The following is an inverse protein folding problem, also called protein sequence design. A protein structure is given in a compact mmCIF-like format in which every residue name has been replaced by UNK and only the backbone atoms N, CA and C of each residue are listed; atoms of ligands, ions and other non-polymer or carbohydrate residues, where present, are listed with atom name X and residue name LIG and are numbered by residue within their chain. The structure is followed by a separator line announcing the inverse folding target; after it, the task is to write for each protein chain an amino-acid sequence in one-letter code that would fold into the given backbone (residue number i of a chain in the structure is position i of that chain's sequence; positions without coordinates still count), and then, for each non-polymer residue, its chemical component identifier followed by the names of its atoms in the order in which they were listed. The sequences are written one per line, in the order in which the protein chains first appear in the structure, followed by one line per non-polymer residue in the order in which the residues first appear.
data_IF_571007163107
#
_entry.id   IF_571007163107
#
_cell.length_a   1.000
_cell.length_b   1.000
_cell.length_c   1.000
_cell.angle_alpha   90.00
_cell.angle_beta   90.00
_cell.angle_gamma   90.00
#
_symmetry.space_group_name_H-M   'P 1'
#
loop_
_entity.id
_entity.type
_entity.pdbx_description
1 polymer ?
#
# COMPACT_ATOMS: atom_id res chain seq x y z
N UNK A 1 7.08 6.10 -4.22
CA UNK A 1 5.22 6.23 -4.81
C UNK A 1 5.05 5.29 -4.35
N UNK A 2 4.85 4.86 -2.73
CA UNK A 2 4.25 3.89 -2.00
C UNK A 2 2.95 3.31 -2.34
N UNK A 3 1.83 3.98 -2.49
CA UNK A 3 0.47 3.22 -3.23
C UNK A 3 0.34 2.27 -4.63
N UNK A 4 1.58 3.02 -5.05
CA UNK A 4 1.10 2.02 -6.53
C UNK A 4 2.66 0.77 -6.35
N UNK A 5 3.23 0.97 -5.26
CA UNK A 5 4.37 0.20 -4.71
C UNK A 5 5.58 0.30 -5.78
N UNK A 6 5.37 1.18 -6.65
CA UNK A 6 6.33 1.73 -7.56
C UNK A 6 8.02 2.15 -7.10
N UNK A 7 8.56 2.16 -5.85
CA UNK A 7 9.70 2.37 -5.91
C UNK A 7 10.54 1.18 -4.67
N UNK A 8 10.44 0.67 -3.72
CA UNK A 8 10.81 -0.08 -2.74
C UNK A 8 11.64 -1.03 -3.44
N UNK A 9 11.03 -2.12 -4.66
CA UNK A 9 11.28 -2.95 -5.07
C UNK A 9 12.89 -2.60 -5.94
N UNK A 10 12.22 -1.24 -6.64
CA UNK A 10 13.66 -1.16 -7.52
C UNK A 10 15.01 -0.28 -6.61
N UNK A 11 14.97 0.26 -4.84
CA UNK A 11 16.04 0.40 -4.72
C UNK A 11 16.67 -0.94 -3.81
N UNK A 12 15.68 -2.04 -3.67
CA UNK A 12 16.23 -3.16 -3.58
C UNK A 12 17.07 -3.72 -4.83
N UNK A 13 16.51 -4.11 -5.68
CA UNK A 13 16.78 -4.78 -6.97
C UNK A 13 18.21 -3.81 -6.92
N UNK A 14 18.84 -2.90 -6.82
CA UNK A 14 19.74 -1.61 -6.97
C UNK A 14 20.85 -1.50 -5.61
N UNK A 15 20.53 -2.30 -5.16
CA UNK A 15 21.30 -2.62 -4.09
C UNK A 15 21.22 -1.37 -2.94
N UNK A 16 20.49 -0.50 -2.96
CA UNK A 16 20.52 0.63 -2.25
C UNK A 16 20.21 0.43 -0.11
N UNK A 17 20.65 -0.76 -0.09
CA UNK A 17 20.67 -1.75 1.03
C UNK A 17 21.46 -2.39 1.74
N UNK A 18 22.73 -2.58 0.91
CA UNK A 18 23.74 -3.72 1.11
C UNK A 18 24.44 -3.27 2.37
N UNK A 19 24.61 -2.16 2.69
CA UNK A 19 25.74 -1.21 3.78
C UNK A 19 24.29 -1.13 5.31
N UNK A 20 23.00 -1.25 5.05
CA UNK A 20 22.30 -1.15 6.01
C UNK A 20 22.10 -2.39 7.01
N UNK A 21 22.28 -2.18 8.39
CA UNK A 21 22.27 -3.48 9.34
C UNK A 21 20.63 -3.44 9.59
N UNK A 22 19.95 -2.70 9.43
CA UNK A 22 18.53 -2.34 9.93
C UNK A 22 18.09 -1.24 9.31
N UNK A 23 16.29 -1.91 9.22
CA UNK A 23 15.01 -0.40 8.82
C UNK A 23 13.97 -0.52 9.50
N UNK A 24 13.76 0.80 10.37
CA UNK A 24 13.05 0.94 11.07
C UNK A 24 11.83 1.61 10.15
N UNK A 25 10.94 1.04 10.04
CA UNK A 25 9.49 1.61 8.65
C UNK A 25 8.41 1.98 9.93
N UNK A 26 7.20 3.04 9.33
CA UNK A 26 6.30 3.47 9.91
C UNK A 26 5.36 3.51 9.24
N UNK A 27 4.13 2.94 9.49
CA UNK A 27 2.67 3.59 9.15
C UNK A 27 1.23 3.83 10.05
N UNK A 28 1.04 4.88 9.29
CA UNK A 28 -0.26 5.04 10.38
C UNK A 28 -1.33 3.95 10.94
N UNK A 29 -1.44 4.33 12.04
CA UNK A 29 -2.66 2.89 12.48
C UNK A 29 -3.47 4.05 13.17
N UNK A 30 -4.65 3.43 13.91
CA UNK A 30 -5.58 3.72 15.58
C UNK A 30 -4.74 3.25 16.74
N UNK A 31 -3.58 2.71 16.79
CA UNK A 31 -2.99 2.30 18.23
C UNK A 31 -1.41 2.02 17.70
N UNK A 32 -0.86 1.90 18.93
CA UNK A 32 0.80 1.51 18.69
C UNK A 32 0.99 0.62 18.90
N UNK A 33 1.75 -0.37 17.95
CA UNK A 33 1.91 -1.67 17.73
C UNK A 33 2.67 -1.99 16.90
N UNK A 34 3.37 -3.62 17.08
CA UNK A 34 4.25 -3.83 16.04
C UNK A 34 4.14 -4.86 15.81
N UNK A 35 4.62 -5.88 14.89
CA UNK A 35 4.60 -7.27 14.76
C UNK A 35 5.58 -7.69 14.17
N UNK A 36 6.09 -8.99 14.21
CA UNK A 36 7.41 -9.85 13.54
C UNK A 36 6.61 -11.19 12.86
N UNK A 37 7.66 -11.79 12.15
CA UNK A 37 8.01 -12.51 11.08
C UNK A 37 6.50 -12.08 9.97
N UNK A 38 5.98 -13.43 9.62
CA UNK A 38 5.13 -12.87 8.12
C UNK A 38 3.79 -12.08 8.88
N UNK A 39 3.80 -10.76 8.59
CA UNK A 39 2.32 -10.04 8.16
C UNK A 39 0.98 -10.44 8.16
N UNK A 40 0.08 -9.93 8.46
CA UNK A 40 -1.53 -9.96 7.58
C UNK A 40 -0.95 -9.18 6.40
N UNK A 41 -1.61 -9.60 4.85
CA UNK A 41 -1.61 -9.08 3.61
C UNK A 41 -1.00 -9.75 3.01
N UNK A 42 -1.08 -9.31 1.70
CA UNK A 42 -0.27 -10.39 0.23
C UNK A 42 1.22 -9.60 0.16
N UNK A 43 1.67 -9.87 -0.97
CA UNK A 43 2.71 -9.36 -1.63
C UNK A 43 1.42 -9.14 -2.91
N UNK A 44 2.69 -8.02 -4.11
CA UNK A 44 1.72 -7.78 -5.20
C UNK A 44 2.64 -7.77 -6.53
N UNK A 45 1.99 -7.83 -7.58
CA UNK A 45 2.90 -7.64 -9.06
C UNK A 45 2.11 -6.92 -9.20
N UNK A 46 2.02 -5.40 -10.48
CA UNK A 46 1.05 -4.43 -11.11
C UNK A 46 2.06 -4.44 -12.40
N UNK A 47 1.33 -4.80 -13.43
CA UNK A 47 1.60 -5.14 -14.87
C UNK A 47 0.30 -4.05 -15.35
N UNK A 48 0.45 -3.72 -16.42
CA UNK A 48 0.17 -2.91 -17.55
C UNK A 48 0.58 -4.16 -18.56
N UNK A 49 -0.54 -4.13 -19.55
CA UNK A 49 -0.75 -5.00 -20.74
C UNK A 49 -0.92 -3.99 -21.92
N UNK A 50 -0.30 -3.79 -23.00
CA UNK A 50 -0.91 -2.68 -24.01
C UNK A 50 -1.13 -3.88 -25.07
N UNK A 51 -2.03 -3.98 -25.38
CA UNK A 51 -2.51 -4.72 -27.29
C UNK A 51 -2.58 -3.13 -28.58
N UNK A 52 -1.25 -3.63 -29.62
CA UNK A 52 -1.04 -2.92 -30.97
C UNK A 52 -1.97 -3.45 -31.93
N UNK A 53 -3.29 -3.03 -32.24
CA UNK A 53 -3.97 -3.63 -33.72
C UNK A 53 -4.05 -2.73 -34.73
N UNK A 54 -5.13 -2.97 -35.78
CA UNK A 54 -5.24 -2.41 -37.06
C UNK A 54 -6.49 -1.43 -37.08
N UNK A 55 -6.60 -0.35 -36.81
CA UNK A 55 -8.04 0.89 -37.07
C UNK A 55 -8.60 0.51 -38.40
N UNK A 56 -9.97 0.66 -38.46
CA UNK A 56 -10.98 0.42 -39.42
C UNK A 56 -11.74 0.86 -38.85
N UNK A 57 -12.86 1.34 -39.87
CA UNK A 57 -14.15 1.90 -39.85
C UNK A 57 -14.86 1.07 -39.29
N UNK A 58 -15.47 0.98 -38.41
CA UNK A 58 -16.18 -0.35 -38.06
C UNK A 58 -17.69 -0.67 -38.48
N UNK A 59 -17.98 0.39 -39.58
CA UNK A 59 -19.07 -0.12 -40.00
C UNK A 59 -18.82 -0.43 -41.59
N UNK A 60 -17.50 0.15 -41.95
CA UNK A 60 -17.37 0.49 -43.61
C UNK A 60 -16.83 -0.88 -44.09
N UNK A 61 -15.16 -0.79 -43.19
CA UNK A 61 -14.40 -1.85 -43.18
C UNK A 61 -14.00 -2.80 -42.18
N UNK A 62 -14.34 -3.07 -41.35
CA UNK A 62 -14.48 -4.01 -40.52
C UNK A 62 -13.50 -5.04 -40.23
N UNK A 63 -13.66 -5.79 -41.54
CA UNK A 63 -12.75 -7.00 -41.90
C UNK A 63 -11.37 -6.74 -42.21
N UNK A 64 -10.80 -5.59 -42.45
CA UNK A 64 -9.83 -5.14 -42.32
C UNK A 64 -8.75 -4.72 -41.06
N UNK A 65 -9.63 -4.41 -40.34
CA UNK A 65 -9.13 -4.34 -38.57
C UNK A 65 -8.43 -5.05 -37.99
N UNK A 66 -7.80 -4.87 -36.91
CA UNK A 66 -7.82 -5.89 -35.87
C UNK A 66 -7.53 -5.31 -34.72
N UNK A 67 -8.86 -5.45 -33.65
CA UNK A 67 -9.19 -4.64 -32.12
C UNK A 67 -8.50 -4.98 -31.48
N UNK A 68 -7.60 -4.07 -30.43
CA UNK A 68 -6.89 -4.34 -29.64
C UNK A 68 -7.88 -4.06 -28.57
N UNK A 69 -8.67 -3.46 -28.48
CA UNK A 69 -10.04 -3.44 -27.27
C UNK A 69 -10.76 -5.06 -27.00
N UNK A 70 -10.79 -5.72 -27.93
CA UNK A 70 -11.36 -7.39 -28.40
C UNK A 70 -10.37 -8.17 -27.24
N UNK A 71 -8.97 -7.95 -27.68
CA UNK A 71 -8.06 -8.46 -26.66
C UNK A 71 -7.86 -7.95 -25.28
N UNK A 72 -8.04 -6.87 -24.90
CA UNK A 72 -8.34 -6.72 -23.81
C UNK A 72 -9.67 -7.69 -22.50
N UNK A 73 -11.10 -7.30 -23.67
CA UNK A 73 -12.01 -7.68 -22.88
C UNK A 73 -11.63 -9.18 -23.30
N UNK A 74 -11.18 -10.20 -24.21
CA UNK A 74 -10.88 -11.45 -24.06
C UNK A 74 -9.75 -11.63 -23.04
N UNK A 75 -8.95 -11.03 -22.63
CA UNK A 75 -7.69 -11.18 -21.50
C UNK A 75 -9.05 -10.96 -20.10
N UNK A 76 -9.45 -10.41 -20.29
CA UNK A 76 -10.26 -9.85 -18.70
C UNK A 76 -11.29 -11.20 -18.83
N UNK A 77 -11.90 -11.36 -19.64
CA UNK A 77 -12.93 -12.37 -19.73
C UNK A 77 -12.02 -13.89 -18.79
N UNK A 78 -11.16 -14.21 -19.66
CA UNK A 78 -10.10 -15.14 -19.26
C UNK A 78 -9.45 -14.86 -17.91
N UNK A 79 -9.25 -14.07 -17.48
CA UNK A 79 -8.93 -13.95 -16.09
C UNK A 79 -10.30 -14.15 -15.16
N UNK A 80 -11.75 -13.61 -15.37
CA UNK A 80 -12.11 -13.66 -14.53
C UNK A 80 -12.76 -14.91 -14.57
N UNK A 81 -12.88 -15.84 -15.35
CA UNK A 81 -12.77 -17.72 -15.24
C UNK A 81 -11.61 -18.69 -14.80
N UNK A 82 -10.48 -17.79 -14.84
CA UNK A 82 -9.26 -18.48 -13.88
C UNK A 82 -9.79 -18.27 -12.35
N UNK A 83 -10.05 -16.91 -11.74
CA UNK A 83 -10.47 -16.74 -10.59
C UNK A 83 -11.29 -18.09 -9.86
N UNK A 84 -12.23 -18.82 -10.60
CA UNK A 84 -12.79 -19.98 -10.19
C UNK A 84 -11.49 -21.69 -9.20
N UNK A 85 -10.36 -20.61 -9.84
CA UNK A 85 -9.37 -21.67 -9.55
C UNK A 85 -8.11 -21.29 -8.99
N UNK A 86 -8.45 -19.85 -8.50
CA UNK A 86 -7.61 -19.50 -7.27
C UNK A 86 -7.63 -19.61 -6.11
N UNK A 87 -6.58 -19.64 -5.14
CA UNK A 87 -6.19 -19.69 -3.58
C UNK A 87 -7.41 -19.05 -3.34
N UNK A 88 -8.20 -18.93 -2.13
CA UNK A 88 -9.51 -18.14 -1.20
C UNK A 88 -8.76 -17.12 -0.98
N UNK A 89 -7.30 -17.05 -0.73
CA UNK A 89 -6.62 -15.75 0.16
C UNK A 89 -5.95 -15.14 -1.12
N UNK A 90 -5.60 -15.47 -2.34
CA UNK A 90 -5.87 -14.67 -3.63
C UNK A 90 -6.23 -13.08 -3.97
N UNK A 91 -5.93 -12.38 -4.11
CA UNK A 91 -7.15 -10.95 -4.97
C UNK A 91 -5.91 -10.61 -6.19
N UNK A 92 -6.97 -10.46 -7.57
CA UNK A 92 -6.81 -10.00 -7.98
C UNK A 92 -8.22 -8.92 -8.48
N UNK A 93 -7.49 -7.80 -9.32
CA UNK A 93 -8.30 -6.73 -10.17
C UNK A 93 -7.33 -6.02 -11.18
N UNK A 94 -8.73 -5.36 -12.22
CA UNK A 94 -7.90 -4.69 -12.79
C UNK A 94 -8.59 -3.83 -13.54
N UNK A 95 -8.22 -2.74 -13.88
CA UNK A 95 -9.05 -1.76 -14.78
C UNK A 95 -8.65 -1.39 -16.62
N UNK A 96 -9.98 -0.99 -17.15
CA UNK A 96 -9.22 -0.92 -18.98
C UNK A 96 -8.88 0.40 -18.93
N UNK A 97 -6.90 0.88 -18.41
CA UNK A 97 -6.68 2.41 -18.73
C UNK A 97 -6.40 2.55 -19.84
N UNK A 98 -7.01 2.28 -21.25
CA UNK A 98 -7.75 2.88 -22.65
C UNK A 98 -8.39 1.91 -23.25
N UNK A 99 -9.43 2.08 -23.52
CA UNK A 99 -10.22 0.93 -24.48
C UNK A 99 -10.64 1.58 -25.80
N UNK A 100 -9.68 2.41 -26.41
CA UNK A 100 -9.52 2.64 -27.36
C UNK A 100 -10.49 4.74 -27.44
N UNK A 101 -10.64 5.02 -28.70
CA UNK A 101 -11.11 6.26 -29.18
C UNK A 101 -12.38 6.96 -29.18
N UNK A 102 -12.97 6.26 -30.42
CA UNK A 102 -13.99 6.31 -30.55
C UNK A 102 -15.28 5.08 -30.97
N UNK A 103 -16.39 5.02 -30.99
CA UNK A 103 -17.14 3.49 -30.88
C UNK A 103 -17.42 3.04 -32.67
N UNK A 104 -17.19 4.52 -33.60
CA UNK A 104 -17.05 3.66 -35.10
C UNK A 104 -15.60 3.58 -35.69
N UNK A 105 -15.26 3.42 -34.97
CA UNK A 105 -13.28 3.03 -35.08
C UNK A 105 -12.58 1.73 -34.52
N UNK A 106 -12.36 0.64 -35.17
CA UNK A 106 -11.96 -0.51 -34.45
C UNK A 106 -10.48 0.27 -33.98
N UNK A 107 -10.79 -0.40 -32.48
CA UNK A 107 -9.51 0.45 -31.93
C UNK A 107 -8.16 -0.31 -32.19
N UNK A 108 -7.38 0.31 -32.74
CA UNK A 108 -5.86 0.11 -32.94
C UNK A 108 -4.61 0.18 -31.58
N UNK A 109 -5.10 0.83 -30.68
CA UNK A 109 -4.60 0.59 -29.13
C UNK A 109 -5.52 0.35 -28.02
N UNK A 110 -5.01 -0.39 -27.17
CA UNK A 110 -5.85 -0.37 -25.85
C UNK A 110 -4.57 -1.11 -24.61
N UNK A 111 -5.67 -0.45 -23.18
CA UNK A 111 -4.31 -1.43 -22.74
C UNK A 111 -5.60 -1.62 -21.20
N UNK A 112 -4.88 -2.58 -20.84
CA UNK A 112 -5.40 -3.07 -19.27
C UNK A 112 -4.51 -3.09 -17.95
N UNK A 113 -4.46 -2.43 -16.97
CA UNK A 113 -3.74 -2.77 -15.48
C UNK A 113 -3.90 -3.57 -14.52
N UNK A 114 -3.34 -4.45 -14.25
CA UNK A 114 -3.73 -5.69 -13.56
C UNK A 114 -2.97 -5.24 -12.16
N UNK A 115 -3.55 -5.99 -10.96
CA UNK A 115 -2.88 -5.93 -9.21
C UNK A 115 -2.91 -7.69 -9.12
N UNK A 116 -2.08 -8.54 -9.47
CA UNK A 116 -2.07 -9.57 -9.03
C UNK A 116 -1.72 -10.04 -7.26
N UNK A 117 -2.39 -10.17 -6.62
CA UNK A 117 -1.84 -10.33 -5.07
C UNK A 117 -1.92 -12.08 -4.59
N UNK A 118 -0.63 -12.49 -3.63
CA UNK A 118 -0.79 -13.82 -3.26
C UNK A 118 0.10 -13.87 -1.91
N UNK A 119 -0.25 -15.06 -0.92
CA UNK A 119 0.57 -15.20 -0.13
C UNK A 119 2.08 -14.95 0.19
N UNK A 120 2.04 -15.58 -0.91
CA UNK A 120 4.06 -15.90 -1.37
C UNK A 120 4.30 -15.65 -2.26
N UNK A 121 5.79 -15.54 -2.76
CA UNK A 121 6.54 -14.73 -3.80
C UNK A 121 6.00 -16.04 -5.08
N UNK A 122 6.31 -17.12 -4.65
CA UNK A 122 6.10 -18.36 -5.31
C UNK A 122 4.31 -17.94 -6.68
N UNK A 123 4.05 -18.27 -5.60
CA UNK A 123 2.28 -17.98 -5.97
C UNK A 123 1.77 -16.76 -6.79
N UNK A 124 2.55 -15.52 -6.48
CA UNK A 124 3.00 -14.37 -7.09
C UNK A 124 2.90 -14.88 -8.20
N UNK A 125 4.52 -15.67 -8.28
CA UNK A 125 5.06 -15.80 -10.00
C UNK A 125 4.30 -16.77 -10.52
N UNK A 126 4.01 -17.63 -9.84
CA UNK A 126 2.67 -18.47 -10.69
C UNK A 126 1.34 -18.02 -11.40
N UNK A 127 0.73 -16.73 -11.00
CA UNK A 127 -0.28 -16.15 -11.14
C UNK A 127 -0.17 -15.31 -12.12
N UNK A 128 1.23 -14.60 -12.20
CA UNK A 128 1.67 -13.81 -13.20
C UNK A 128 1.87 -14.00 -14.08
N UNK A 129 2.74 -15.58 -14.53
CA UNK A 129 2.85 -16.36 -15.20
C UNK A 129 2.02 -16.83 -16.32
N UNK A 130 0.90 -17.06 -15.13
CA UNK A 130 -0.34 -17.85 -15.97
C UNK A 130 -1.45 -16.30 -16.29
N UNK A 131 -1.10 -15.12 -15.90
CA UNK A 131 -2.14 -14.02 -16.52
C UNK A 131 -0.43 -13.55 -17.66
N UNK A 132 0.60 -13.84 -17.92
CA UNK A 132 1.09 -13.56 -19.32
C UNK A 132 0.81 -14.71 -20.11
N UNK A 133 0.29 -15.87 -19.81
CA UNK A 133 -0.22 -16.78 -20.27
C UNK A 133 -1.69 -16.71 -21.25
N UNK A 134 -2.33 -15.96 -20.61
CA UNK A 134 -3.70 -15.24 -20.87
C UNK A 134 -3.45 -14.10 -22.11
N UNK A 135 -2.66 -13.10 -21.78
CA UNK A 135 -2.31 -11.96 -22.36
C UNK A 135 -2.25 -12.33 -23.98
N UNK A 136 -1.28 -13.40 -23.83
CA UNK A 136 -0.56 -13.93 -25.48
C UNK A 136 -1.56 -14.37 -25.70
N UNK A 137 -2.45 -15.70 -25.21
CA UNK A 137 -4.14 -16.14 -25.76
C UNK A 137 -4.55 -15.09 -26.50
N UNK A 138 -4.80 -14.04 -26.12
CA UNK A 138 -5.84 -13.24 -25.88
C UNK A 138 -5.23 -12.30 -27.30
N UNK A 139 -4.03 -12.27 -27.53
CA UNK A 139 -3.27 -11.38 -29.03
C UNK A 139 -3.30 -12.30 -29.53
N UNK A 140 -3.16 -13.60 -29.49
CA UNK A 140 -3.48 -14.90 -30.56
C UNK A 140 -4.65 -14.67 -31.38
N UNK A 141 -6.11 -14.74 -30.73
CA UNK A 141 -7.11 -14.54 -30.88
C UNK A 141 -8.10 -13.48 -31.82
N UNK A 142 -7.06 -12.77 -31.61
CA UNK A 142 -7.36 -11.32 -32.24
C UNK A 142 -6.43 -10.20 -33.18
N UNK A 143 -5.19 -11.58 -33.35
CA UNK A 143 -4.15 -11.14 -34.60
C UNK A 143 -3.42 -9.58 -33.88
N UNK A 144 -3.34 -9.20 -32.64
CA UNK A 144 -2.56 -7.93 -32.09
C UNK A 144 -1.14 -8.47 -31.47
N UNK A 145 -0.18 -6.98 -31.92
CA UNK A 145 0.54 -7.31 -31.36
C UNK A 145 0.19 -7.28 -29.44
N UNK A 146 1.26 -7.48 -28.43
CA UNK A 146 0.84 -7.66 -27.27
C UNK A 146 2.64 -7.11 -26.65
N UNK A 147 2.25 -5.86 -25.78
CA UNK A 147 3.19 -5.91 -24.77
C UNK A 147 3.08 -5.79 -23.63
N UNK A 148 4.00 -5.38 -22.31
CA UNK A 148 3.65 -5.32 -21.18
C UNK A 148 4.90 -4.36 -20.42
N UNK A 149 4.26 -3.90 -19.46
CA UNK A 149 5.59 -3.24 -17.90
C UNK A 149 5.11 -3.23 -17.07
N UNK A 150 6.26 -4.05 -16.07
CA UNK A 150 5.74 -3.54 -14.45
C UNK A 150 6.00 -2.75 -14.26
N UNK A 151 4.47 -1.92 -13.52
CA UNK A 151 4.36 -0.66 -12.90
C UNK A 151 4.59 -0.49 -11.33
N UNK A 152 4.53 -1.98 -10.97
CA UNK A 152 4.91 -1.92 -9.25
C UNK A 152 5.04 -3.18 -8.99
N UNK A 153 5.81 -3.36 -7.49
CA UNK A 153 5.95 -4.75 -7.19
C UNK A 153 5.95 -4.68 -6.01
N UNK A 154 5.30 -5.79 -4.92
CA UNK A 154 5.92 -5.67 -3.37
C UNK A 154 6.44 -7.36 -2.90
N UNK A 155 7.09 -7.88 -2.12
CA UNK A 155 7.56 -9.20 -2.00
C UNK A 155 6.49 -9.09 -0.58
N UNK A 156 6.02 -10.16 -0.82
CA UNK A 156 5.32 -10.96 0.80
C UNK A 156 5.77 -10.35 2.06
N UNK A 157 5.05 -9.76 2.71
CA UNK A 157 5.74 -8.95 4.31
C UNK A 157 6.80 -9.82 5.22
N UNK A 158 7.68 -9.38 5.73
CA UNK A 158 8.03 -10.70 6.64
C UNK A 158 9.09 -9.65 7.62
N UNK A 159 8.95 -9.75 8.92
CA UNK A 159 9.31 -8.71 10.23
C UNK A 159 9.89 -9.21 10.95
N UNK A 160 11.50 -8.72 10.74
CA UNK A 160 12.19 -9.05 12.56
C UNK A 160 11.56 -8.85 13.56
N UNK A 161 11.88 -10.52 14.34
CA UNK A 161 11.49 -10.71 15.87
C UNK A 161 12.29 -9.76 17.06
N UNK A 162 13.45 -10.01 16.62
CA UNK A 162 15.05 -9.37 17.55
C UNK A 162 13.94 -7.99 18.21
N UNK A 163 14.04 -7.03 17.13
CA UNK A 163 13.99 -5.29 16.56
C UNK A 163 12.64 -5.23 16.77
N UNK A 164 11.46 -6.12 16.31
CA UNK A 164 10.23 -5.99 16.99
C UNK A 164 9.78 -6.07 18.71
N UNK A 165 10.63 -6.79 19.20
CA UNK A 165 10.80 -7.32 20.40
C UNK A 165 11.14 -5.75 21.61
N UNK A 166 12.51 -5.60 20.78
CA UNK A 166 12.49 -4.17 21.28
C UNK A 166 11.91 -2.75 21.50
N UNK A 167 11.60 -3.08 20.14
CA UNK A 167 10.33 -1.90 19.92
C UNK A 167 9.21 -2.27 20.92
N UNK A 168 8.63 -3.32 21.23
CA UNK A 168 7.02 -3.19 21.90
C UNK A 168 7.60 -3.24 23.39
N UNK A 169 9.08 -3.30 24.22
CA UNK A 169 9.26 -2.25 25.19
C UNK A 169 9.46 -1.51 25.14
N UNK A 170 9.82 -0.39 24.19
CA UNK A 170 9.21 0.84 23.92
C UNK A 170 8.08 1.34 23.65
N UNK A 171 7.32 0.90 23.14
CA UNK A 171 5.93 1.02 23.12
C UNK A 171 5.38 1.17 24.34
N UNK A 172 5.73 -0.14 25.15
CA UNK A 172 5.09 -0.08 26.58
C UNK A 172 5.63 1.23 27.60
N UNK A 173 6.96 1.76 26.94
CA UNK A 173 7.59 2.90 27.69
C UNK A 173 6.62 4.07 27.59
N UNK A 174 6.93 4.24 26.21
CA UNK A 174 5.87 5.43 25.50
C UNK A 174 4.71 5.57 25.85
N UNK A 175 3.84 4.50 25.81
CA UNK A 175 2.56 4.48 25.88
C UNK A 175 1.66 5.73 24.65
N UNK A 176 0.55 5.31 24.54
CA UNK A 176 -0.76 5.65 24.29
C UNK A 176 -0.24 7.13 24.31
N UNK A 177 -1.17 8.03 23.50
CA UNK A 177 -0.80 9.83 23.71
C UNK A 177 -1.84 9.69 24.73
N UNK A 178 -2.28 11.02 25.42
CA UNK A 178 -3.69 11.44 26.49
C UNK A 178 -4.85 11.99 25.37
N UNK A 179 -5.42 11.23 25.08
CA UNK A 179 -6.45 12.14 24.45
C UNK A 179 -7.51 13.06 25.13
N UNK A 180 -7.60 14.10 24.69
CA UNK A 180 -8.45 15.27 24.92
C UNK A 180 -9.89 14.91 24.92
N UNK A 181 -10.57 15.21 25.75
CA UNK A 181 -12.24 15.29 25.70
C UNK A 181 -12.84 15.35 24.21
N UNK A 182 -12.58 16.78 23.42
CA UNK A 182 -12.65 17.22 22.22
C UNK A 182 -12.15 16.04 20.85
N UNK A 183 -10.86 15.24 21.69
CA UNK A 183 -10.51 14.66 20.54
C UNK A 183 -11.50 13.31 20.59
N UNK A 184 -11.68 12.61 21.43
CA UNK A 184 -12.67 11.81 21.92
C UNK A 184 -14.07 11.98 21.28
N UNK A 185 -14.39 13.34 21.42
CA UNK A 185 -15.63 13.77 21.04
C UNK A 185 -15.31 13.78 19.58
N UNK A 186 -14.88 13.66 18.75
CA UNK A 186 -14.54 14.01 17.32
C UNK A 186 -14.44 12.79 17.27
N UNK A 187 -13.48 11.58 17.10
CA UNK A 187 -13.34 10.13 16.88
C UNK A 187 -14.91 9.40 17.31
N UNK A 188 -15.93 9.66 18.23
CA UNK A 188 -17.05 9.29 18.39
C UNK A 188 -17.83 9.75 17.41
N UNK A 189 -17.94 11.11 16.49
CA UNK A 189 -18.89 11.69 16.18
C UNK A 189 -18.19 11.28 14.73
N UNK A 190 -17.20 11.14 14.60
CA UNK A 190 -16.49 10.55 13.32
C UNK A 190 -17.08 8.80 12.88
N UNK A 191 -16.89 7.93 14.08
CA UNK A 191 -17.28 6.38 13.85
C UNK A 191 -18.96 6.49 13.81
N UNK A 192 -19.99 7.42 14.31
CA UNK A 192 -21.09 7.63 14.07
C UNK A 192 -21.70 7.36 12.48
N UNK A 193 -20.69 9.08 12.15
CA UNK A 193 -21.27 9.48 11.07
C UNK A 193 -20.84 8.31 9.63
N UNK A 194 -19.47 7.09 9.91
CA UNK A 194 -19.57 5.81 9.57
C UNK A 194 -20.51 4.94 9.77
N UNK A 195 -21.69 5.18 10.23
CA UNK A 195 -22.39 4.32 10.54
C UNK A 195 -21.71 3.25 11.61
N UNK A 196 -20.88 3.75 12.75
CA UNK A 196 -20.60 2.71 13.93
C UNK A 196 -21.76 3.01 14.93
N UNK A 197 -22.90 1.90 14.71
CA UNK A 197 -24.07 2.23 16.29
C UNK A 197 -23.30 2.17 17.67
N UNK A 198 -22.09 1.87 17.99
CA UNK A 198 -21.66 1.52 19.10
C UNK A 198 -19.79 2.38 19.29
N UNK A 199 -20.06 3.27 18.92
CA UNK A 199 -18.41 4.43 19.08
C UNK A 199 -17.87 4.84 20.08
N UNK A 200 -16.38 4.22 20.39
CA UNK A 200 -15.86 3.57 20.80
C UNK A 200 -14.86 4.54 21.24
N UNK A 201 -14.64 5.98 20.36
CA UNK A 201 -13.60 6.81 20.48
C UNK A 201 -12.39 6.46 20.25
N UNK A 202 -11.02 6.84 20.33
CA UNK A 202 -9.69 6.93 20.36
C UNK A 202 -9.33 5.85 21.52
N UNK A 203 -8.32 4.27 21.35
CA UNK A 203 -8.62 3.79 21.88
C UNK A 203 -7.26 4.59 23.12
N UNK A 204 -7.62 3.74 24.46
CA UNK A 204 -6.82 4.17 26.05
C UNK A 204 -5.91 2.92 26.33
N UNK A 205 -6.29 1.81 25.31
CA UNK A 205 -5.46 0.71 25.66
C UNK A 205 -4.13 0.32 24.70
N UNK A 206 -3.21 -0.35 24.88
CA UNK A 206 -2.46 -0.90 24.18
C UNK A 206 -2.97 -2.42 23.29
N UNK A 207 -2.55 -2.08 22.36
CA UNK A 207 -3.12 -3.54 21.65
C UNK A 207 -2.25 -4.99 21.52
N UNK A 208 -0.98 -4.95 22.38
CA UNK A 208 0.09 -5.41 22.45
C UNK A 208 0.74 -5.73 21.35
N UNK A 209 1.66 -6.51 20.80
CA UNK A 209 2.54 -6.94 20.02
C UNK A 209 1.92 -8.18 19.21
N UNK A 210 1.94 -7.99 17.79
CA UNK A 210 1.74 -9.13 16.89
C UNK A 210 2.20 -10.06 16.51
N UNK A 211 2.03 -11.27 17.34
CA UNK A 211 2.79 -12.72 16.35
C UNK A 211 2.01 -13.29 15.04
N UNK A 212 2.92 -13.82 14.31
CA UNK A 212 2.90 -14.25 13.33
C UNK A 212 1.49 -15.62 13.63
N UNK A 213 0.97 -15.69 12.57
CA UNK A 213 -0.59 -16.37 13.04
C UNK A 213 -0.60 -17.71 11.96
N UNK A 214 -0.97 -18.62 12.85
CA UNK A 214 -1.04 -19.93 12.66
C UNK A 214 -1.67 -19.92 11.25
N UNK A 215 -2.59 -19.17 10.97
CA UNK A 215 -3.31 -19.54 9.41
C UNK A 215 -3.35 -18.07 8.53
N UNK A 216 -2.44 -18.02 7.37
CA UNK A 216 -2.27 -16.33 6.87
C UNK A 216 -3.54 -15.92 6.27
N UNK A 217 -3.99 -14.36 6.21
CA UNK A 217 -5.03 -13.96 6.13
C UNK A 217 -4.19 -12.37 5.02
N UNK A 218 -4.97 -12.67 3.79
CA UNK A 218 -4.97 -11.84 3.10
C UNK A 218 -5.43 -10.45 2.67
N UNK A 219 -5.15 -9.52 2.50
CA UNK A 219 -5.58 -8.20 3.47
C UNK A 219 -4.43 -7.08 1.58
N UNK A 220 -4.38 -5.92 2.38
CA UNK A 220 -3.04 -4.85 1.74
C UNK A 220 -1.74 -5.09 1.19
N UNK A 221 -0.93 -4.32 0.67
CA UNK A 221 0.40 -4.99 0.17
C UNK A 221 1.29 -3.86 0.27
N UNK A 222 2.18 -3.40 0.64
CA UNK A 222 2.98 -2.40 0.99
C UNK A 222 4.31 -2.61 0.56
N UNK A 223 5.33 -2.08 -0.22
CA UNK A 223 6.32 -2.38 -1.00
C UNK A 223 7.52 -2.66 0.03
N UNK A 224 7.44 -1.93 1.55
CA UNK A 224 8.42 -2.56 2.64
C UNK A 224 8.37 -4.08 2.42
N UNK A 225 8.02 -4.64 2.11
CA UNK A 225 8.13 -5.96 1.76
C UNK A 225 9.28 -6.33 1.23
N UNK A 226 9.62 -5.66 0.00
CA UNK A 226 11.27 -5.96 -0.85
C UNK A 226 12.16 -5.64 -0.04
N UNK A 227 11.98 -4.51 0.88
CA UNK A 227 13.37 -4.29 2.03
C UNK A 227 13.44 -5.15 2.99
N UNK A 228 12.39 -5.79 3.35
CA UNK A 228 12.31 -6.69 4.13
C UNK A 228 13.03 -8.12 3.97
N UNK A 229 13.37 -8.98 3.07
CA UNK A 229 14.13 -9.63 2.73
C UNK A 229 15.15 -9.35 2.10
N UNK A 230 15.62 -7.84 2.36
CA UNK A 230 17.25 -7.80 2.00
C UNK A 230 18.01 -7.27 3.15
N UNK A 231 17.23 -6.79 4.64
CA UNK A 231 17.91 -6.34 5.58
C UNK A 231 16.73 -6.26 6.97
N UNK A 232 17.36 -6.70 7.83
CA UNK A 232 16.52 -6.65 8.88
C UNK A 232 15.72 -5.56 9.47
N UNK A 233 13.73 -6.01 9.23
CA UNK A 233 13.61 -4.64 8.82
C UNK A 233 12.03 -5.14 9.66
N UNK A 234 11.63 -3.88 10.81
CA UNK A 234 10.39 -3.97 11.25
C UNK A 234 9.86 -2.91 11.14
N UNK A 235 8.14 -3.17 11.15
CA UNK A 235 6.91 -1.64 10.83
C UNK A 235 6.34 -1.03 12.17
N UNK A 236 6.27 -0.16 12.87
CA UNK A 236 5.28 0.36 13.74
C UNK A 236 4.23 0.94 12.98
N UNK A 237 3.47 0.93 13.68
CA UNK A 237 1.74 1.12 13.56
C UNK A 237 1.85 2.18 14.50
N UNK A 238 1.49 3.27 14.36
CA UNK A 238 1.11 4.07 15.50
C UNK A 238 -0.02 5.25 15.20
N UNK A 239 -0.55 5.42 16.68
CA UNK A 239 -2.00 6.15 16.49
C UNK A 239 -2.60 7.48 15.77
N UNK A 240 -2.13 7.58 14.52
CA UNK A 240 -2.63 9.24 14.32
C UNK A 240 -3.97 8.83 13.76
N UNK A 241 -4.61 7.84 13.29
CA UNK A 241 -6.01 7.69 13.20
C UNK A 241 -6.97 7.06 14.08
N UNK A 242 -8.71 7.28 13.32
CA UNK A 242 -9.48 6.46 14.16
C UNK A 242 -9.64 5.30 14.10
N UNK A 243 -10.27 4.79 15.22
CA UNK A 243 -10.61 2.94 14.79
C UNK A 243 -11.65 2.95 13.88
N UNK A 244 -11.92 2.13 13.19
CA UNK A 244 -13.35 1.45 12.19
C UNK A 244 -13.49 2.30 11.25
N UNK A 245 -12.74 2.96 10.61
CA UNK A 245 -12.49 3.13 9.45
C UNK A 245 -12.35 2.93 7.77
N UNK A 246 -12.71 2.96 7.14
CA UNK A 246 -12.40 2.35 5.53
C UNK A 246 -11.18 3.10 4.73
N UNK A 247 -9.69 2.24 5.01
CA UNK A 247 -8.76 2.37 4.46
C UNK A 247 -9.04 3.44 2.85
N UNK A 248 -8.30 3.86 2.82
CA UNK A 248 -8.39 4.57 1.11
C UNK A 248 -9.70 5.04 0.80
N UNK A 249 -10.57 5.48 1.85
CA UNK A 249 -11.78 6.61 2.12
C UNK A 249 -11.36 7.77 2.96
N UNK A 250 -11.97 8.79 2.14
CA UNK A 250 -12.25 10.38 3.07
C UNK A 250 -12.07 10.17 4.21
N UNK A 251 -12.99 9.71 5.14
CA UNK A 251 -13.02 9.25 6.14
C UNK A 251 -11.80 9.31 6.74
N UNK A 252 -11.06 8.94 6.22
CA UNK A 252 -9.25 8.39 6.84
C UNK A 252 -8.67 9.46 6.59
N UNK A 253 -8.95 10.73 5.88
CA UNK A 253 -8.33 11.49 5.97
C UNK A 253 -8.21 12.59 7.00
N UNK A 254 -9.77 12.57 7.27
CA UNK A 254 -10.61 13.50 8.79
C UNK A 254 -9.42 13.82 9.84
N UNK A 255 -8.61 12.58 10.24
CA UNK A 255 -8.07 12.43 11.58
C UNK A 255 -7.09 13.36 10.94
N UNK A 256 -6.38 13.46 9.47
CA UNK A 256 -4.44 13.82 9.76
C UNK A 256 -4.96 15.54 9.56
N UNK A 257 -5.58 16.47 9.49
CA UNK A 257 -5.50 17.83 9.72
C UNK A 257 -5.82 18.32 11.55
N UNK A 258 -5.84 17.13 12.86
CA UNK A 258 -6.39 17.23 14.05
C UNK A 258 -5.45 17.03 15.08
N UNK A 259 -5.15 17.42 16.46
CA UNK A 259 -4.15 17.24 17.13
C UNK A 259 -4.15 15.69 17.19
N UNK A 260 -5.10 14.92 17.18
CA UNK A 260 -5.24 13.47 16.68
C UNK A 260 -4.07 12.79 16.26
N UNK A 261 -3.81 13.12 14.75
CA UNK A 261 -2.69 12.97 13.89
C UNK A 261 -1.33 13.38 14.94
N UNK A 262 -1.31 14.64 14.93
CA UNK A 262 0.06 15.01 16.20
C UNK A 262 0.53 14.45 16.78
N UNK A 263 -0.61 14.12 18.04
CA UNK A 263 -0.21 13.21 19.22
C UNK A 263 0.13 11.83 19.00
N UNK A 264 -0.29 11.31 18.44
CA UNK A 264 -0.34 9.84 17.30
C UNK A 264 1.30 10.14 16.98
N UNK A 265 1.66 11.13 16.16
CA UNK A 265 2.87 10.94 15.25
C UNK A 265 4.10 11.16 16.25
N UNK A 266 3.78 12.01 17.10
CA UNK A 266 4.85 12.13 17.82
C UNK A 266 4.90 10.87 19.10
N UNK A 267 4.15 10.03 19.60
CA UNK A 267 4.18 9.09 20.17
C UNK A 267 4.98 8.19 19.36
N UNK A 268 4.69 8.09 18.08
CA UNK A 268 5.45 7.13 17.31
C UNK A 268 6.69 7.54 16.77
N UNK A 269 6.92 8.73 17.15
CA UNK A 269 8.68 9.49 16.56
C UNK A 269 9.30 9.09 18.19
N UNK A 270 8.79 9.20 19.19
CA UNK A 270 9.51 8.74 20.31
C UNK A 270 10.10 7.26 20.43
N UNK A 271 9.09 6.15 20.00
CA UNK A 271 9.22 4.71 19.60
C UNK A 271 10.21 4.49 18.77
N UNK A 272 10.34 4.77 17.96
CA UNK A 272 11.46 5.07 16.57
C UNK A 272 12.74 5.75 17.16
N UNK A 273 12.63 6.57 17.83
CA UNK A 273 13.79 7.56 18.35
C UNK A 273 15.08 6.25 19.27
N UNK A 274 13.86 5.79 20.63
CA UNK A 274 14.08 5.16 21.29
C UNK A 274 14.89 3.10 21.07
N UNK A 275 13.94 3.31 19.98
CA UNK A 275 14.49 1.78 19.36
C UNK A 275 15.84 2.13 18.45
N UNK A 276 15.43 2.52 17.76
CA UNK A 276 17.21 3.35 17.24
C UNK A 276 18.36 3.31 18.22
N UNK A 277 17.97 4.25 19.22
CA UNK A 277 18.82 4.36 20.02
C UNK A 277 19.46 2.75 21.10
N UNK A 278 18.58 2.09 21.23
CA UNK A 278 18.46 0.33 21.43
C UNK A 278 19.66 -0.14 20.33
N UNK A 279 19.18 0.07 19.22
CA UNK A 279 19.82 -0.49 17.97
C UNK A 279 21.50 0.20 17.62
N UNK A 280 21.48 1.56 18.21
CA UNK A 280 23.06 2.28 18.66
C UNK A 280 23.83 1.43 18.93
N UNK A 281 23.09 1.22 20.18
CA UNK A 281 23.74 1.23 21.82
C UNK A 281 24.16 -0.15 21.96
N UNK A 282 23.54 -1.21 21.25
CA UNK A 282 23.08 -2.73 21.70
C UNK A 282 23.88 -3.20 20.92
N UNK A 283 25.24 -3.83 20.95
CA UNK A 283 26.24 -4.44 20.12
C UNK A 283 25.43 -5.93 19.84
N UNK A 284 24.10 -6.18 20.95
CA UNK A 284 23.72 -7.83 20.64
C UNK A 284 22.66 -7.51 19.87
N UNK A 285 22.08 -6.59 20.27
CA UNK A 285 20.38 -6.08 19.42
C UNK A 285 21.00 -6.28 18.01
N UNK A 286 22.22 -5.69 17.42
CA UNK A 286 21.82 -5.98 15.57
C UNK A 286 22.51 -7.51 15.39
N UNK A 287 23.61 -8.23 16.12
CA UNK A 287 23.57 -9.83 16.11
C UNK A 287 22.19 -10.49 16.16
N UNK A 288 21.72 -10.25 17.35
CA UNK A 288 20.28 -11.22 17.11
C UNK A 288 19.30 -10.87 16.07
N UNK A 289 18.86 -9.71 15.54
CA UNK A 289 18.28 -9.45 14.65
C UNK A 289 18.86 -9.59 13.22
N UNK A 290 20.66 -10.33 12.86
CA UNK A 290 21.13 -10.73 11.78
C UNK A 290 20.95 -12.08 11.74
N UNK A 291 20.93 -12.59 12.96
CA UNK A 291 21.26 -14.45 13.50
C UNK A 291 19.59 -14.51 12.67
N UNK A 292 18.61 -13.96 13.36
CA UNK A 292 17.18 -14.03 13.14
C UNK A 292 17.05 -14.16 11.55
N UNK A 293 17.36 -12.81 11.05
CA UNK A 293 17.14 -12.48 9.21
C UNK A 293 17.86 -13.76 8.76
N UNK A 294 19.17 -14.47 8.98
CA UNK A 294 19.82 -15.51 8.18
C UNK A 294 19.21 -16.93 8.69
N UNK A 295 19.03 -17.14 9.86
CA UNK A 295 19.03 -18.46 10.03
C UNK A 295 17.23 -18.91 10.31
N UNK A 296 16.36 -17.83 10.27
CA UNK A 296 15.01 -18.54 10.80
C UNK A 296 14.24 -17.61 8.88
N UNK A 297 14.61 -16.53 8.78
CA UNK A 297 13.58 -15.61 7.71
C UNK A 297 13.82 -15.86 6.36
N UNK A 298 15.47 -15.96 6.23
CA UNK A 298 15.88 -16.02 4.86
C UNK A 298 16.19 -17.40 4.59
N UNK A 299 15.61 -18.32 5.75
CA UNK A 299 16.64 -19.71 5.64
C UNK A 299 16.25 -20.69 4.76
N UNK A 300 14.55 -20.42 4.33
CA UNK A 300 13.69 -21.41 3.04
C UNK A 300 13.61 -20.37 2.07
N UNK A 301 13.58 -18.82 1.91
CA UNK A 301 13.58 -18.42 0.67
C UNK A 301 14.52 -17.54 0.23
N UNK A 302 15.16 -16.74 -0.69
CA UNK A 302 16.07 -16.26 -1.26
C UNK A 302 15.03 -15.29 -2.04
N UNK A 303 15.53 -13.47 -1.99
CA UNK A 303 14.41 -12.42 -2.24
C UNK A 303 15.39 -12.75 -3.55
N UNK A 304 14.35 -12.62 -4.59
CA UNK A 304 14.05 -12.37 -5.99
C UNK A 304 13.37 -11.40 -6.37
N UNK A 305 13.51 -10.08 -7.22
CA UNK A 305 12.79 -9.01 -7.31
C UNK A 305 11.62 -9.59 -8.42
N UNK A 306 10.45 -9.04 -8.35
CA UNK A 306 9.58 -9.15 -9.97
C UNK A 306 9.83 -8.12 -10.70
N UNK A 307 10.42 -7.08 -10.46
CA UNK A 307 10.68 -6.53 -11.53
C UNK A 307 12.63 -6.84 -12.16
N UNK A 308 12.64 -6.75 -13.81
CA UNK A 308 13.53 -7.30 -14.59
C UNK A 308 14.68 -6.05 -14.11
N UNK A 309 16.15 -6.52 -14.61
CA UNK A 309 17.22 -5.72 -14.56
C UNK A 309 16.59 -4.25 -14.96
N UNK A 310 15.96 -4.85 -16.36
CA UNK A 310 15.50 -2.84 -17.35
C UNK A 310 14.47 -2.57 -16.81
N UNK A 311 13.53 -3.15 -16.04
CA UNK A 311 12.05 -2.24 -16.02
C UNK A 311 12.43 -0.84 -15.23
N UNK A 312 12.16 0.34 -16.07
CA UNK A 312 11.96 1.14 -15.10
C UNK A 312 11.14 1.29 -14.37
N UNK A 313 11.02 2.57 -13.43
CA UNK A 313 9.72 2.50 -12.30
C UNK A 313 9.08 3.01 -13.01
N UNK A 314 7.82 3.37 -12.58
CA UNK A 314 7.13 4.28 -13.37
C UNK A 314 6.77 5.53 -12.49
N UNK A 315 7.78 6.42 -12.86
CA UNK A 315 7.87 7.33 -12.34
C UNK A 315 6.89 8.60 -13.29
N UNK A 316 6.39 8.36 -14.06
CA UNK A 316 5.37 9.52 -14.91
C UNK A 316 3.66 9.08 -14.80
N UNK A 317 3.16 7.70 -13.61
CA UNK A 317 1.85 7.64 -13.04
C UNK A 317 1.10 8.75 -12.68
N UNK A 318 1.92 9.99 -11.67
CA UNK A 318 1.76 10.56 -10.75
C UNK A 318 1.98 12.31 -11.88
N UNK A 319 2.17 12.14 -12.70
CA UNK A 319 3.02 13.36 -13.12
C UNK A 319 2.07 14.25 -12.96
N UNK A 320 0.94 14.57 -13.86
CA UNK A 320 -0.22 15.00 -14.26
C UNK A 320 -0.95 15.81 -13.01
N UNK A 321 -1.38 14.98 -12.08
CA UNK A 321 -1.91 14.53 -11.01
C UNK A 321 -0.87 15.89 -9.66
N UNK A 322 0.14 15.52 -10.14
CA UNK A 322 1.12 16.64 -8.81
C UNK A 322 1.16 17.60 -9.72
N UNK A 323 1.03 17.64 -11.24
CA UNK A 323 1.08 18.88 -11.40
C UNK A 323 0.28 20.11 -11.33
N UNK A 324 -1.05 19.53 -11.29
CA UNK A 324 -2.79 20.33 -10.98
C UNK A 324 -2.75 20.65 -9.82
N UNK A 325 -2.33 19.51 -8.40
CA UNK A 325 -2.41 19.79 -7.39
C UNK A 325 -1.46 19.99 -6.81
N UNK A 326 -0.26 19.84 -6.81
CA UNK A 326 1.19 20.63 -6.20
C UNK A 326 0.99 21.82 -5.73
N UNK A 327 0.39 22.69 -6.87
CA UNK A 327 0.46 24.40 -6.36
C UNK A 327 -0.65 24.93 -5.52
N UNK A 328 -1.89 23.76 -5.77
CA UNK A 328 -3.08 24.19 -4.61
C UNK A 328 -2.59 24.23 -3.22
N UNK A 329 -2.07 22.62 -3.11
CA UNK A 329 -1.63 22.13 -1.59
C UNK A 329 -0.39 23.23 -0.98
N UNK A 330 0.35 23.75 -2.03
CA UNK A 330 1.63 23.99 -1.46
C UNK A 330 0.84 25.60 -0.70
N UNK A 331 -0.11 26.38 -1.04
CA UNK A 331 -0.73 27.82 -0.64
C UNK A 331 -1.17 26.93 1.19
N UNK A 332 -1.39 25.33 1.68
CA UNK A 332 -1.62 24.80 2.44
C UNK A 332 -1.06 24.68 3.06
N UNK A 333 0.35 24.63 2.23
CA UNK A 333 1.46 24.58 3.57
C UNK A 333 1.60 24.98 5.28
N UNK A 334 1.97 24.69 6.25
CA UNK A 334 2.26 25.00 7.35
C UNK A 334 3.06 25.52 7.47
N UNK A 335 2.64 27.05 8.05
CA UNK A 335 4.24 27.88 8.41
C UNK A 335 3.95 27.99 9.77
N UNK A 336 4.86 27.11 10.22
CA UNK A 336 5.44 27.40 11.65
C UNK A 336 6.32 28.99 12.35
N UNK A 337 6.37 29.54 11.06
CA UNK A 337 6.70 30.96 11.52
C UNK A 337 5.83 31.86 11.69
N UNK A 338 4.58 31.57 11.31
CA UNK A 338 3.44 32.57 11.97
C UNK A 338 2.18 32.05 12.66
N UNK A 339 2.20 30.26 12.99
CA UNK A 339 1.16 30.02 13.69
C UNK A 339 1.77 28.54 14.62
N UNK A 340 1.41 28.31 15.46
CA UNK A 340 1.57 27.52 16.57
C UNK A 340 1.07 25.90 16.21
N UNK A 341 -0.27 26.22 15.73
CA UNK A 341 -0.23 24.85 15.04
C UNK A 341 -1.41 25.40 13.45
N UNK A 342 -1.28 23.87 12.84
CA UNK A 342 -2.03 23.67 11.52
C UNK A 342 -3.14 24.33 11.42
N UNK A 343 -4.07 24.08 12.47
CA UNK A 343 -5.30 24.33 12.62
C UNK A 343 -5.17 25.86 12.48
N UNK A 344 -4.54 26.42 13.76
CA UNK A 344 -4.61 27.82 14.15
C UNK A 344 -4.27 28.61 12.47
N UNK A 345 -3.36 27.75 11.95
CA UNK A 345 -3.60 28.61 10.45
C UNK A 345 -4.43 28.42 9.42
N UNK A 346 -5.51 27.63 9.80
CA UNK A 346 -6.36 27.74 8.98
C UNK A 346 -7.69 28.18 9.86
N UNK A 347 -7.52 28.87 10.91
CA UNK A 347 -8.27 29.44 11.73
C UNK A 347 -9.68 28.55 12.05
N UNK A 348 -9.35 27.20 12.12
CA UNK A 348 -10.24 25.98 12.36
C UNK A 348 -9.91 25.94 14.51
N UNK A 349 -11.26 26.66 14.88
CA UNK A 349 -11.68 26.20 16.21
C UNK A 349 -12.18 24.37 16.24
N UNK A 350 -10.94 23.79 17.38
CA UNK A 350 -11.31 22.14 17.23
C UNK A 350 -11.90 21.50 18.43
N UNK A 351 -12.67 20.57 18.33
CA UNK A 351 -13.86 20.41 17.32
C UNK A 351 -15.14 21.10 16.53
N UNK A 352 -15.11 21.13 15.73
CA UNK A 352 -16.59 21.91 14.85
C UNK A 352 -17.53 20.83 14.67
N UNK A 353 -17.68 20.89 15.94
CA UNK A 353 -18.85 19.75 15.93
C UNK A 353 -20.89 20.32 16.27
N UNK A 354 -21.34 20.70 15.17
CA UNK A 354 -22.35 21.31 15.69
C UNK A 354 -23.41 20.15 16.03
N UNK A 355 -24.34 20.32 17.17
CA UNK A 355 -25.21 19.27 17.34
C UNK A 355 -26.05 18.32 16.65
N UNK A 356 -26.53 19.15 15.62
CA UNK A 356 -27.50 18.47 14.66
C UNK A 356 -26.96 18.20 13.29
N UNK A 357 -25.87 18.24 13.22
CA UNK A 357 -25.17 18.30 12.15
C UNK A 357 -24.48 16.58 11.41
N UNK A 358 -24.72 15.55 12.17
CA UNK A 358 -24.48 14.26 12.19
C UNK A 358 -25.49 13.99 11.06
N UNK A 359 -25.94 14.39 9.79
CA UNK A 359 -27.19 13.59 9.10
C UNK A 359 -26.04 12.94 7.99
N UNK A 360 -26.49 11.80 7.66
CA UNK A 360 -25.76 10.83 6.67
C UNK A 360 -26.42 11.39 5.40
N UNK A 361 -25.06 11.96 4.79
CA UNK A 361 -25.28 11.87 3.20
C UNK A 361 -25.75 10.85 2.74
N UNK A 362 -27.04 10.98 2.23
CA UNK A 362 -27.37 9.36 1.61
C UNK A 362 -27.00 9.25 0.31
#
# INVERSE_FOLDING_TARGET
AEELLGTKAWYARDGLFEDVNAVLFTHVSNNLSVSWGQARGTGLVSVEYMFDGIAAHGAGDPWDGRSALDAVELMNIAWNFRREHLHPLQRSHYVISNGGDQPNVVPSYASVWYFIREMTADNIRENFATLQQIAEGASMMTDTGMSRRIVGAAYPRHFNKPIALAMDQNILKVGLPTWSEDDQRFAKALQSLMGNDEPQGLATDLSGIGEPLDNPVSGGSDDIGDISWNVPTVTLRYPSNVRGLQGHHWSSAMAMATPIAHKGAVAGAKVIATTMLDLIQSDTLVDEAQSYFEDIQTAEETYVPFIGPDDPPAIEKNTDIMDEFRPQLEELYYDPSSYDTYLDQLGIDYPQLEPDTIQRIR
#
